data_IF_459444785518
#
_entry.id   IF_459444785518
#
_cell.length_a   1.000
_cell.length_b   1.000
_cell.length_c   1.000
_cell.angle_alpha   90.00
_cell.angle_beta   90.00
_cell.angle_gamma   90.00
#
_symmetry.space_group_name_H-M   'P 1'
#
loop_
_entity.id
_entity.type
_entity.pdbx_description
1 polymer ?
#
# COMPACT_ATOMS: atom_id res chain seq x y z
N UNK A 1 -1.35 13.16 20.98
CA UNK A 1 -1.67 13.79 20.24
C UNK A 1 -0.89 14.04 19.25
N UNK A 2 -1.09 12.94 17.71
CA UNK A 2 -0.10 13.42 16.98
C UNK A 2 -0.45 15.09 16.21
N UNK A 3 0.73 15.72 16.15
CA UNK A 3 0.67 16.93 15.25
C UNK A 3 0.05 16.53 13.50
N UNK A 4 0.10 17.76 12.73
CA UNK A 4 -0.47 17.35 11.59
C UNK A 4 0.19 16.31 10.83
N UNK A 5 -0.37 15.29 9.83
CA UNK A 5 0.05 14.22 9.23
C UNK A 5 -0.42 14.67 7.17
N UNK A 6 0.55 14.47 7.07
CA UNK A 6 0.52 15.18 5.21
C UNK A 6 0.05 13.54 4.92
N UNK A 7 -0.89 12.80 4.39
CA UNK A 7 -1.23 11.65 3.56
C UNK A 7 -1.31 11.72 2.34
N UNK A 8 -0.43 11.24 1.50
CA UNK A 8 -0.17 11.28 -0.10
C UNK A 8 -1.24 10.02 -0.58
N UNK A 9 -1.22 10.20 -1.75
CA UNK A 9 -2.25 9.38 -2.34
C UNK A 9 -3.71 8.61 -1.27
N UNK A 10 -4.21 9.65 -0.77
CA UNK A 10 -5.36 9.54 0.50
C UNK A 10 -6.60 9.21 -0.05
N UNK A 11 -6.79 8.93 -1.55
CA UNK A 11 -8.03 8.29 -2.61
C UNK A 11 -8.13 6.78 -2.53
N UNK A 12 -6.49 6.33 -2.39
CA UNK A 12 -6.21 4.95 -2.51
C UNK A 12 -6.49 4.04 -1.26
N UNK A 13 -6.55 2.85 -2.05
CA UNK A 13 -7.47 1.77 -0.83
C UNK A 13 -6.69 1.88 0.45
N UNK A 14 -5.13 2.01 0.91
CA UNK A 14 -4.57 2.30 2.03
C UNK A 14 -4.63 3.50 2.12
N UNK A 15 -4.24 4.51 2.17
CA UNK A 15 -4.41 6.05 2.25
C UNK A 15 -5.48 6.34 2.63
N UNK A 16 -6.67 6.33 1.83
CA UNK A 16 -7.75 6.23 2.73
C UNK A 16 -8.07 5.59 3.91
N UNK A 17 -7.76 4.27 3.91
CA UNK A 17 -7.43 3.39 5.59
C UNK A 17 -7.03 4.14 6.71
N UNK A 18 -6.18 5.04 6.17
CA UNK A 18 -4.63 5.66 6.80
C UNK A 18 -5.52 7.01 7.51
N UNK A 19 -5.99 7.81 6.45
CA UNK A 19 -6.49 9.09 7.00
C UNK A 19 -7.76 8.69 7.79
N UNK A 20 -8.61 7.88 8.11
CA UNK A 20 -10.06 7.91 8.19
C UNK A 20 -9.69 7.28 10.00
N UNK A 21 -8.64 5.87 10.05
CA UNK A 21 -7.84 5.89 11.13
C UNK A 21 -7.45 7.03 12.19
N UNK A 22 -6.54 7.73 11.53
CA UNK A 22 -6.08 9.26 11.85
C UNK A 22 -6.67 10.01 12.31
N UNK A 23 -8.02 10.54 11.53
CA UNK A 23 -8.77 11.03 11.98
C UNK A 23 -9.74 10.83 13.10
N UNK A 24 -9.97 9.58 13.40
CA UNK A 24 -10.28 8.70 14.41
C UNK A 24 -10.01 9.29 15.79
N UNK A 25 -8.85 9.23 15.96
CA UNK A 25 -7.93 9.04 16.45
C UNK A 25 -7.40 10.91 17.28
N UNK A 26 -8.33 11.73 16.31
CA UNK A 26 -8.44 12.95 16.64
C UNK A 26 -7.32 13.71 15.93
N UNK A 27 -6.62 13.37 15.15
CA UNK A 27 -5.15 13.05 14.37
C UNK A 27 -5.89 14.34 13.38
N UNK A 28 -4.94 15.72 13.63
CA UNK A 28 -5.44 16.69 11.63
C UNK A 28 -4.61 15.75 10.95
N UNK A 29 -5.11 16.21 9.34
CA UNK A 29 -4.69 15.66 8.80
C UNK A 29 -4.93 15.80 7.86
N UNK A 30 -4.02 16.55 6.65
CA UNK A 30 -4.08 16.50 5.49
C UNK A 30 -3.90 15.69 4.24
N UNK A 31 -4.84 15.39 3.75
CA UNK A 31 -5.15 14.35 2.81
C UNK A 31 -4.67 14.55 1.30
N UNK A 32 -4.14 14.05 0.50
CA UNK A 32 -3.89 14.63 -0.79
C UNK A 32 -3.71 13.82 -2.04
N UNK A 33 -4.48 13.50 -2.96
CA UNK A 33 -4.43 12.88 -4.17
C UNK A 33 -5.01 13.52 -4.90
N UNK A 34 -3.65 13.17 -6.27
CA UNK A 34 -4.10 13.16 -8.05
C UNK A 34 -5.63 13.11 -8.72
N UNK A 35 -5.93 11.92 -7.69
CA UNK A 35 -7.14 11.28 -8.67
C UNK A 35 -6.67 11.30 -9.94
N UNK A 36 -5.94 10.46 -10.77
CA UNK A 36 -5.58 10.16 -11.69
C UNK A 36 -5.94 8.82 -12.32
N UNK A 37 -6.85 8.49 -13.51
CA UNK A 37 -6.72 7.63 -13.95
C UNK A 37 -5.74 6.78 -14.13
N UNK A 38 -5.89 5.33 -13.80
CA UNK A 38 -4.32 4.22 -13.78
C UNK A 38 -4.55 2.92 -13.68
N UNK A 39 -4.46 2.45 -13.33
CA UNK A 39 -4.87 0.93 -13.09
C UNK A 39 -6.03 0.21 -12.78
N UNK A 40 -6.82 1.72 -13.11
CA UNK A 40 -8.41 1.51 -12.18
C UNK A 40 -9.10 2.87 -12.75
N UNK A 41 -10.50 2.72 -13.16
CA UNK A 41 -11.21 4.51 -13.23
C UNK A 41 -10.98 5.40 -11.69
N UNK A 42 -10.90 6.73 -11.82
CA UNK A 42 -10.45 7.32 -10.86
C UNK A 42 -11.87 7.62 -10.10
N UNK A 43 -12.79 7.36 -10.76
CA UNK A 43 -14.57 7.31 -10.25
C UNK A 43 -14.59 6.55 -8.55
N UNK A 44 -13.68 5.61 -8.81
CA UNK A 44 -13.59 5.51 -7.08
C UNK A 44 -12.81 6.01 -6.11
N UNK A 45 -11.90 6.56 -6.49
CA UNK A 45 -10.74 7.39 -5.65
C UNK A 45 -11.67 8.55 -5.59
N UNK A 46 -12.29 9.24 -6.52
CA UNK A 46 -13.41 10.16 -6.04
C UNK A 46 -14.36 10.25 -5.36
N UNK A 47 -14.72 9.01 -5.37
CA UNK A 47 -15.67 8.68 -4.10
C UNK A 47 -15.08 8.56 -3.09
N UNK A 48 -14.09 8.45 -2.74
CA UNK A 48 -13.19 8.23 -1.54
C UNK A 48 -12.99 9.37 -0.57
N UNK A 49 -12.46 10.18 -1.71
CA UNK A 49 -11.73 11.23 -1.73
C UNK A 49 -13.25 12.36 -1.24
N UNK A 50 -13.89 12.08 -2.00
CA UNK A 50 -15.26 12.73 -1.19
C UNK A 50 -15.64 12.57 0.19
N UNK A 51 -15.90 11.42 0.28
CA UNK A 51 -15.76 10.92 1.59
C UNK A 51 -15.21 11.68 2.21
N UNK A 52 -13.91 12.09 2.33
CA UNK A 52 -12.95 12.04 2.92
C UNK A 52 -12.97 13.85 3.31
N UNK A 53 -13.02 14.61 2.48
CA UNK A 53 -13.83 16.25 2.73
C UNK A 53 -15.13 16.26 3.22
N UNK A 54 -15.71 15.27 3.90
CA UNK A 54 -16.81 15.57 5.30
C UNK A 54 -16.34 14.90 6.09
N UNK A 55 -15.20 14.87 7.03
CA UNK A 55 -14.30 14.07 7.97
C UNK A 55 -13.85 15.68 8.47
N UNK A 56 -14.52 15.88 9.96
CA UNK A 56 -14.07 17.38 10.55
C UNK A 56 -12.40 16.83 10.70
N UNK A 57 -11.54 17.78 10.57
CA UNK A 57 -10.16 17.77 11.06
C UNK A 57 -9.56 16.90 10.00
N UNK A 58 -9.39 17.56 8.52
CA UNK A 58 -8.90 16.85 7.49
C UNK A 58 -9.34 17.41 6.50
N UNK A 59 -7.65 18.32 6.19
CA UNK A 59 -7.98 18.77 4.84
C UNK A 59 -7.57 18.23 3.77
N UNK A 60 -7.96 18.43 2.56
CA UNK A 60 -8.18 17.80 1.14
C UNK A 60 -7.72 18.47 0.47
N UNK A 61 -6.31 17.92 -0.57
CA UNK A 61 -6.15 19.02 -1.86
C UNK A 61 -5.80 18.01 -3.02
N UNK A 62 -6.76 18.18 -4.03
CA UNK A 62 -6.04 17.72 -5.39
C UNK A 62 -4.95 17.84 -5.86
N UNK A 63 -3.99 17.17 -5.75
CA UNK A 63 -2.75 17.55 -6.39
C UNK A 63 -2.01 16.94 -6.91
N UNK A 64 -1.54 17.12 -7.91
CA UNK A 64 -0.53 16.02 -8.74
C UNK A 64 0.62 16.43 -8.45
N UNK A 65 1.57 16.04 -7.29
CA UNK A 65 3.00 15.59 -6.81
C UNK A 65 4.14 15.79 -8.34
N UNK A 66 4.18 15.77 -9.13
CA UNK A 66 4.46 15.96 -10.33
C UNK A 66 4.81 17.02 -11.01
N UNK A 67 3.07 17.86 -11.18
CA UNK A 67 3.71 19.26 -11.86
C UNK A 67 3.40 20.58 -10.87
N UNK A 68 1.96 19.71 -9.92
CA UNK A 68 1.46 21.17 -9.31
C UNK A 68 2.27 21.96 -8.44
N UNK A 69 1.74 22.81 -7.81
CA UNK A 69 2.50 23.57 -6.90
C UNK A 69 2.44 23.44 -5.47
N UNK A 70 3.31 22.60 -5.27
CA UNK A 70 3.56 22.08 -3.76
C UNK A 70 3.43 23.39 -2.67
N UNK A 71 4.18 24.28 -2.66
CA UNK A 71 4.15 25.63 -1.58
C UNK A 71 2.67 26.32 -1.16
N UNK A 72 1.42 25.27 -1.60
CA UNK A 72 0.05 25.77 -1.41
C UNK A 72 -0.40 24.65 0.15
N UNK A 73 0.18 23.57 -0.02
CA UNK A 73 0.43 23.09 0.97
C UNK A 73 0.76 24.07 2.74
N UNK A 74 0.00 23.61 4.17
CA UNK A 74 0.15 23.99 4.98
C UNK A 74 1.83 23.53 5.66
N UNK A 75 2.59 24.83 6.27
CA UNK A 75 3.65 24.71 6.23
C UNK A 75 3.88 24.38 8.25
N UNK A 76 2.78 23.88 8.52
CA UNK A 76 3.03 23.17 9.91
C UNK A 76 2.51 21.63 10.18
N UNK A 77 2.71 20.91 9.02
CA UNK A 77 2.93 19.83 8.63
C UNK A 77 4.02 19.11 9.50
N UNK A 78 3.87 18.00 10.21
CA UNK A 78 5.09 17.35 11.14
C UNK A 78 5.35 15.96 10.69
N UNK A 79 4.56 15.53 10.20
CA UNK A 79 4.68 13.87 9.73
C UNK A 79 3.88 14.32 8.34
N UNK A 80 4.64 13.16 7.32
CA UNK A 80 4.23 12.30 6.08
C UNK A 80 4.22 10.83 5.97
N UNK A 81 3.22 10.43 5.76
CA UNK A 81 3.05 9.32 4.83
C UNK A 81 2.61 9.31 3.73
N UNK A 82 3.74 8.67 2.91
CA UNK A 82 3.70 9.10 1.24
C UNK A 82 3.48 7.69 0.60
N UNK A 83 1.88 7.38 0.67
CA UNK A 83 1.51 6.37 -0.37
C UNK A 83 1.32 6.82 -1.68
N UNK A 84 1.23 7.74 -2.18
CA UNK A 84 1.29 8.24 -3.99
C UNK A 84 2.12 7.25 -4.68
N UNK A 85 2.01 6.71 -5.21
CA UNK A 85 2.32 5.85 -5.99
C UNK A 85 2.00 5.24 -7.41
N UNK A 86 2.37 4.77 -8.41
CA UNK A 86 1.90 3.88 -9.22
C UNK A 86 2.10 2.67 -9.01
N UNK A 87 0.87 1.97 -8.53
CA UNK A 87 1.21 0.50 -8.12
C UNK A 87 0.91 -0.68 -8.97
N UNK A 88 1.18 -2.30 -9.26
CA UNK A 88 1.40 -3.06 -9.91
C UNK A 88 1.97 -3.58 -10.93
N UNK A 89 2.17 -4.99 -10.84
CA UNK A 89 3.01 -5.32 -11.89
C UNK A 89 3.30 -5.22 -13.36
N UNK A 90 2.10 -5.91 -13.75
CA UNK A 90 1.93 -5.97 -15.29
C UNK A 90 1.59 -4.60 -16.01
N UNK A 91 1.73 -3.40 -15.85
CA UNK A 91 1.57 -2.01 -16.62
C UNK A 91 2.87 -1.58 -16.82
N UNK A 92 4.01 -1.88 -15.65
CA UNK A 92 5.15 -1.39 -15.00
C UNK A 92 5.93 -1.57 -16.43
N UNK A 93 5.64 -2.65 -16.86
CA UNK A 93 6.25 -3.07 -18.37
C UNK A 93 6.02 -2.48 -19.77
N UNK A 94 4.84 -1.43 -19.83
CA UNK A 94 4.74 -1.18 -20.55
C UNK A 94 4.63 0.23 -20.65
N UNK A 95 4.18 0.71 -19.28
CA UNK A 95 4.28 2.37 -18.92
C UNK A 95 5.31 2.69 -18.24
N UNK A 96 6.71 2.24 -18.50
CA UNK A 96 7.54 3.02 -17.52
C UNK A 96 7.81 4.28 -17.37
N UNK A 97 7.44 5.14 -18.33
CA UNK A 97 7.47 7.04 -17.93
C UNK A 97 6.45 6.96 -17.05
N UNK A 98 5.08 6.55 -16.61
CA UNK A 98 4.58 6.48 -15.66
C UNK A 98 4.96 6.10 -14.25
N UNK A 99 5.51 4.77 -14.42
CA UNK A 99 5.91 4.42 -13.22
C UNK A 99 7.41 5.28 -12.62
N UNK A 100 7.96 5.88 -13.08
CA UNK A 100 9.61 6.82 -12.65
C UNK A 100 9.00 7.89 -12.48
N UNK A 101 7.64 8.74 -13.11
CA UNK A 101 7.07 9.96 -12.58
C UNK A 101 6.55 10.13 -11.84
N UNK A 102 5.75 8.67 -11.15
CA UNK A 102 4.80 8.75 -10.50
C UNK A 102 5.73 8.58 -8.77
N UNK A 103 6.77 7.57 -9.06
CA UNK A 103 7.30 6.87 -8.02
C UNK A 103 8.89 7.33 -7.74
N UNK A 104 9.13 8.29 -8.38
CA UNK A 104 10.47 9.18 -7.96
C UNK A 104 10.25 10.25 -8.62
N UNK A 105 9.70 11.21 -9.27
CA UNK A 105 9.71 12.45 -9.49
C UNK A 105 8.91 13.28 -8.95
N UNK A 106 7.86 12.40 -8.67
CA UNK A 106 6.83 12.94 -7.57
C UNK A 106 7.46 13.00 -5.97
N UNK A 107 8.03 11.75 -5.97
CA UNK A 107 8.49 11.91 -4.44
C UNK A 107 9.98 12.83 -4.22
N UNK A 108 10.59 12.96 -5.15
CA UNK A 108 11.23 13.90 -5.37
C UNK A 108 11.18 15.33 -4.91
N UNK A 109 10.10 16.23 -5.69
CA UNK A 109 9.37 17.28 -5.54
C UNK A 109 8.91 17.32 -3.71
N UNK A 110 8.29 15.69 -3.35
CA UNK A 110 8.11 16.40 -2.50
C UNK A 110 8.68 16.57 -1.21
N UNK A 111 9.91 15.67 -1.42
CA UNK A 111 10.89 15.80 -0.66
C UNK A 111 11.25 17.16 -0.30
N UNK A 112 11.40 17.86 -1.69
CA UNK A 112 12.09 19.05 -1.95
C UNK A 112 11.20 19.92 -0.80
N UNK A 113 9.80 19.82 -1.25
CA UNK A 113 8.96 20.98 -0.77
C UNK A 113 9.01 20.59 0.91
N UNK A 114 8.81 19.31 1.23
CA UNK A 114 8.70 19.14 2.99
C UNK A 114 10.03 19.07 3.45
N UNK A 115 11.25 19.41 2.92
CA UNK A 115 12.44 19.88 3.59
C UNK A 115 12.48 21.40 4.27
N UNK A 116 11.71 22.18 3.74
CA UNK A 116 11.04 23.58 4.72
C UNK A 116 10.34 23.55 5.37
N UNK A 117 10.07 22.00 5.90
CA UNK A 117 8.80 22.21 7.22
C UNK A 117 9.81 21.19 8.63
N UNK A 118 9.50 21.82 9.87
CA UNK A 118 9.90 21.25 10.92
C UNK A 118 9.33 19.49 10.91
N UNK A 119 9.89 18.90 10.59
CA UNK A 119 9.40 17.62 9.84
C UNK A 119 10.05 16.48 10.74
N UNK A 120 8.74 15.92 11.82
CA UNK A 120 9.46 14.85 12.74
C UNK A 120 9.86 13.92 12.04
N UNK A 121 8.87 13.51 11.06
CA UNK A 121 9.03 11.83 10.66
C UNK A 121 8.38 11.85 9.06
N UNK A 122 9.19 10.70 8.26
CA UNK A 122 8.50 11.17 7.01
C UNK A 122 8.89 9.66 6.39
N UNK A 123 7.35 9.14 6.40
CA UNK A 123 7.24 7.69 5.77
C UNK A 123 7.56 7.17 4.40
N UNK A 124 7.87 6.45 3.59
CA UNK A 124 8.29 6.29 2.52
C UNK A 124 7.66 4.87 2.46
N UNK A 125 6.47 4.51 1.62
CA UNK A 125 5.70 3.72 1.60
C UNK A 125 6.34 2.96 0.40
N UNK A 126 6.83 1.40 0.82
CA UNK A 126 7.54 0.48 -0.28
C UNK A 126 6.80 -0.84 -0.70
N UNK A 127 7.47 -1.64 -0.64
CA UNK A 127 6.49 -3.10 -1.35
C UNK A 127 7.71 -4.52 -1.11
N UNK A 128 7.48 -5.34 -0.59
CA UNK A 128 7.84 -6.55 -0.95
C UNK A 128 8.63 -6.81 -2.47
N UNK A 129 8.09 -6.42 -3.10
CA UNK A 129 8.56 -6.58 -4.72
C UNK A 129 9.94 -5.99 -5.01
N UNK A 130 10.59 -5.54 -3.79
CA UNK A 130 12.11 -5.53 -3.99
C UNK A 130 13.17 -6.04 -3.90
N UNK A 131 12.34 -7.18 -3.03
CA UNK A 131 13.49 -8.33 -2.85
C UNK A 131 12.97 -9.53 -3.98
N UNK A 132 12.23 -9.43 -4.99
CA UNK A 132 11.99 -10.06 -6.35
C UNK A 132 11.02 -11.06 -6.34
N UNK A 133 11.53 -12.49 -6.52
CA UNK A 133 10.58 -13.31 -6.97
C UNK A 133 10.40 -13.77 -5.90
N UNK A 134 11.33 -14.14 -4.63
CA UNK A 134 11.10 -14.85 -3.19
C UNK A 134 11.37 -13.63 -2.28
N UNK A 135 10.21 -13.30 -1.42
CA UNK A 135 10.28 -12.46 -0.60
C UNK A 135 10.14 -13.44 0.82
N UNK A 136 11.32 -14.01 0.99
CA UNK A 136 11.48 -14.91 2.33
C UNK A 136 12.05 -14.34 3.71
N UNK A 137 11.73 -13.81 4.47
CA UNK A 137 12.83 -13.21 5.45
C UNK A 137 12.49 -12.00 6.00
N UNK A 138 13.70 -11.34 6.72
CA UNK A 138 13.63 -10.44 7.12
C UNK A 138 14.51 -9.10 6.34
N UNK A 139 14.66 -7.85 6.69
CA UNK A 139 14.82 -6.28 6.14
C UNK A 139 15.93 -6.80 5.44
N UNK A 140 17.09 -8.03 5.82
CA UNK A 140 18.22 -8.11 5.30
C UNK A 140 18.48 -8.76 4.09
N UNK A 141 17.31 -9.79 3.75
CA UNK A 141 17.55 -10.50 2.90
C UNK A 141 17.93 -9.55 1.43
N UNK A 142 18.22 -10.26 0.32
CA UNK A 142 18.83 -10.10 -0.78
C UNK A 142 17.66 -8.75 -1.70
N UNK A 143 18.09 -7.74 -2.06
CA UNK A 143 17.60 -6.86 -2.90
C UNK A 143 17.50 -7.13 -3.91
N UNK A 144 16.08 -7.94 -5.07
CA UNK A 144 16.53 -8.83 -6.37
C UNK A 144 15.12 -7.99 -7.07
N UNK A 145 14.67 -6.74 -7.16
CA UNK A 145 13.02 -6.84 -7.95
C UNK A 145 13.46 -7.22 -9.28
N UNK A 146 12.11 -7.94 -9.39
CA UNK A 146 12.20 -8.90 -11.00
C UNK A 146 11.28 -7.99 -11.84
N UNK A 147 11.03 -6.84 -11.49
CA UNK A 147 9.83 -5.92 -11.98
C UNK A 147 10.14 -4.84 -12.50
N UNK A 148 10.17 -3.53 -13.14
CA UNK A 148 10.08 -2.78 -13.40
C UNK A 148 9.48 -1.76 -11.86
N UNK A 149 8.32 -2.29 -11.43
CA UNK A 149 7.62 -1.48 -10.14
C UNK A 149 8.61 -1.86 -8.80
N UNK A 150 8.98 -2.65 -9.09
CA UNK A 150 10.26 -2.89 -7.78
C UNK A 150 11.52 -1.97 -8.02
N UNK A 151 11.90 -2.18 -9.16
CA UNK A 151 12.86 -0.85 -9.23
C UNK A 151 12.29 0.10 -8.70
N UNK A 152 11.27 1.23 -9.41
CA UNK A 152 10.98 2.56 -9.00
C UNK A 152 10.45 2.18 -7.63
N UNK A 153 9.93 1.42 -7.24
CA UNK A 153 10.38 1.63 -5.70
C UNK A 153 11.65 1.19 -4.57
N UNK A 154 12.52 0.71 -5.23
CA UNK A 154 13.85 0.67 -4.83
C UNK A 154 14.57 1.50 -5.21
N UNK A 155 14.03 2.25 -6.19
CA UNK A 155 15.06 3.79 -5.97
C UNK A 155 14.44 4.42 -5.46
N UNK A 156 13.41 4.38 -5.05
CA UNK A 156 12.52 5.58 -4.05
C UNK A 156 13.13 5.48 -2.54
N UNK A 157 13.29 4.18 -2.10
CA UNK A 157 13.68 3.63 -0.74
C UNK A 157 15.22 4.27 -0.79
N UNK A 158 16.17 4.41 -2.15
CA UNK A 158 17.16 4.55 -1.73
C UNK A 158 17.41 6.52 -1.76
N UNK A 159 15.92 7.09 -2.71
CA UNK A 159 16.20 8.46 -2.57
C UNK A 159 15.95 9.21 -1.37
N UNK A 160 15.22 8.51 -0.52
CA UNK A 160 14.87 8.78 0.81
C UNK A 160 15.84 8.47 1.67
N UNK A 161 16.77 7.46 1.65
CA UNK A 161 17.95 7.35 2.74
C UNK A 161 18.95 7.83 2.50
N UNK A 162 19.30 8.85 1.03
CA UNK A 162 20.21 8.92 0.08
C UNK A 162 20.35 11.17 0.91
N UNK A 163 18.76 11.40 1.00
CA UNK A 163 18.43 12.70 1.27
C UNK A 163 18.73 12.04 3.08
N UNK A 164 18.41 11.35 3.72
CA UNK A 164 19.23 11.07 5.29
C UNK A 164 20.34 11.08 5.22
N UNK A 165 21.19 10.81 4.12
CA UNK A 165 22.76 10.72 4.33
C UNK A 165 23.59 12.30 4.71
N UNK A 166 22.71 12.77 3.27
CA UNK A 166 23.04 13.95 3.26
C UNK A 166 22.96 15.35 3.76
N UNK A 167 21.40 15.38 3.98
CA UNK A 167 20.85 16.28 4.69
C UNK A 167 20.15 16.50 6.17
N UNK A 168 20.12 15.25 6.35
CA UNK A 168 19.97 14.30 7.66
C UNK A 168 17.95 14.22 7.78
N UNK A 169 17.72 14.04 6.66
CA UNK A 169 16.15 14.29 6.23
C UNK A 169 15.40 12.70 7.11
N UNK A 170 14.14 13.41 7.73
CA UNK A 170 14.03 12.24 9.11
C UNK A 170 13.40 10.75 8.01
N UNK A 171 13.55 10.48 7.56
CA UNK A 171 12.48 9.33 5.92
C UNK A 171 13.63 8.01 7.08
N UNK A 172 12.25 7.37 6.86
CA UNK A 172 11.54 6.00 6.99
C UNK A 172 11.28 5.19 6.41
N UNK A 173 11.49 3.81 5.86
CA UNK A 173 10.38 2.96 4.80
C UNK A 173 10.02 1.57 5.43
N UNK A 174 8.51 1.66 4.77
CA UNK A 174 7.42 0.32 5.62
C UNK A 174 7.71 -0.24 4.02
N UNK A 175 7.93 -1.49 4.24
CA UNK A 175 7.66 -2.42 3.12
C UNK A 175 6.20 -3.10 3.19
N UNK A 176 5.44 -3.26 2.35
CA UNK A 176 4.00 -3.68 2.65
C UNK A 176 4.05 -5.10 1.76
N UNK A 177 3.43 -5.90 2.16
CA UNK A 177 3.23 -7.53 1.79
C UNK A 177 1.57 -7.41 1.96
N UNK A 178 1.21 -8.00 0.56
CA UNK A 178 0.08 -8.10 0.22
C UNK A 178 -1.16 -7.82 0.91
N UNK A 179 -1.71 -6.39 0.29
CA UNK A 179 -2.63 -5.78 1.76
C UNK A 179 -3.99 -6.02 1.32
N UNK A 180 -4.75 -6.50 1.56
CA UNK A 180 -6.12 -7.08 1.60
C UNK A 180 -6.72 -6.40 2.49
N UNK A 181 -8.47 -6.94 1.82
CA UNK A 181 -9.60 -6.25 3.05
C UNK A 181 -10.58 -5.26 1.84
N UNK A 182 -11.64 -5.07 2.92
CA UNK A 182 -12.56 -4.15 2.49
C UNK A 182 -12.01 -2.46 1.79
N UNK A 183 -12.32 -2.28 0.50
CA UNK A 183 -11.68 -0.94 -0.10
C UNK A 183 -10.93 -1.54 -0.99
N UNK A 184 -10.17 -3.14 -1.23
CA UNK A 184 -9.56 -3.13 -1.93
C UNK A 184 -9.56 -2.64 -3.49
N UNK A 185 -8.20 -2.48 -4.52
CA UNK A 185 -8.82 -1.97 -5.65
C UNK A 185 -9.20 -3.27 -6.40
N UNK A 186 -9.98 -2.35 -7.61
CA UNK A 186 -10.70 -3.70 -8.32
C UNK A 186 -9.53 -4.25 -9.18
N UNK A 187 -8.27 -3.65 -9.23
CA UNK A 187 -7.42 -4.26 -10.13
C UNK A 187 -6.87 -5.74 -9.16
N UNK A 188 -6.50 -5.96 -8.30
CA UNK A 188 -5.95 -6.54 -6.96
C UNK A 188 -6.82 -8.19 -7.08
N UNK A 189 -5.92 -9.07 -6.82
CA UNK A 189 -6.29 -10.65 -7.20
C UNK A 189 -7.59 -11.16 -6.85
N UNK A 190 -7.64 -10.62 -5.19
CA UNK A 190 -8.77 -10.68 -4.43
C UNK A 190 -9.91 -10.45 -4.38
N UNK A 191 -10.56 -9.25 -4.52
CA UNK A 191 -11.31 -8.57 -5.33
C UNK A 191 -11.90 -8.92 -6.69
N UNK A 192 -10.87 -9.35 -7.63
CA UNK A 192 -11.23 -9.81 -9.22
C UNK A 192 -12.16 -10.92 -8.58
N UNK A 193 -11.31 -11.91 -7.72
CA UNK A 193 -11.75 -13.27 -7.14
C UNK A 193 -13.38 -13.23 -6.56
N UNK A 194 -13.66 -12.80 -5.69
CA UNK A 194 -14.78 -12.47 -4.72
C UNK A 194 -16.12 -11.65 -5.95
N UNK A 195 -15.62 -10.64 -6.78
CA UNK A 195 -16.96 -10.26 -7.91
C UNK A 195 -17.27 -11.27 -8.49
N UNK A 196 -16.28 -11.50 -9.34
CA UNK A 196 -16.22 -13.08 -10.21
C UNK A 196 -17.05 -14.39 -9.34
N UNK A 197 -16.76 -14.77 -8.19
CA UNK A 197 -17.52 -15.59 -7.35
C UNK A 197 -19.20 -14.94 -6.93
N UNK A 198 -19.12 -14.34 -6.40
CA UNK A 198 -20.12 -13.20 -6.45
C UNK A 198 -21.21 -13.39 -7.45
N UNK A 199 -21.22 -13.10 -8.89
CA UNK A 199 -21.71 -12.99 -10.37
C UNK A 199 -21.89 -14.65 -10.98
N UNK A 200 -21.03 -15.46 -10.11
CA UNK A 200 -21.36 -16.77 -11.19
C UNK A 200 -20.23 -17.16 -12.23
N UNK A 201 -19.41 -15.74 -12.69
CA UNK A 201 -18.33 -15.71 -13.48
C UNK A 201 -16.98 -16.84 -13.60
N UNK A 202 -16.53 -16.79 -14.68
CA UNK A 202 -15.12 -17.38 -14.77
C UNK A 202 -14.30 -16.78 -13.88
N UNK A 203 -13.71 -16.91 -13.43
CA UNK A 203 -12.29 -16.78 -12.54
C UNK A 203 -11.14 -17.23 -12.80
N UNK A 204 -10.27 -15.94 -13.85
CA UNK A 204 -9.08 -16.28 -14.38
C UNK A 204 -7.85 -16.33 -13.36
N UNK A 205 -7.34 -17.65 -13.10
CA UNK A 205 -6.27 -17.98 -12.48
C UNK A 205 -4.72 -18.11 -13.47
N UNK A 206 -3.69 -17.35 -12.84
CA UNK A 206 -2.39 -17.37 -13.36
C UNK A 206 -1.63 -17.99 -12.79
N UNK A 207 -1.16 -19.21 -13.30
CA UNK A 207 -0.21 -20.29 -12.79
C UNK A 207 -0.92 -21.24 -12.10
N UNK A 208 -0.14 -22.06 -11.22
CA UNK A 208 -1.02 -23.39 -10.13
C UNK A 208 -1.99 -23.26 -9.16
N UNK A 209 -1.55 -21.73 -9.09
CA UNK A 209 -2.53 -21.42 -7.68
C UNK A 209 -1.52 -21.63 -6.55
N UNK A 210 -0.51 -22.49 -6.57
CA UNK A 210 0.52 -22.94 -5.50
C UNK A 210 1.62 -21.54 -4.67
N UNK A 211 1.38 -20.51 -5.81
CA UNK A 211 2.38 -19.14 -5.32
C UNK A 211 1.47 -19.04 -4.03
N UNK A 212 2.49 -18.81 -3.04
CA UNK A 212 1.98 -18.39 -1.63
C UNK A 212 2.16 -16.56 -1.00
N UNK A 213 1.23 -16.07 -0.30
CA UNK A 213 1.33 -15.00 -0.10
C UNK A 213 1.59 -14.93 1.66
N UNK A 214 2.54 -14.08 1.96
CA UNK A 214 1.71 -13.32 3.70
C UNK A 214 0.98 -12.08 3.38
N UNK A 215 -0.07 -12.41 3.41
CA UNK A 215 -1.88 -11.21 3.48
C UNK A 215 -1.41 -10.42 4.28
N UNK A 216 -1.48 -9.18 4.31
CA UNK A 216 -1.59 -8.24 5.05
C UNK A 216 -3.15 -7.61 5.77
N UNK A 217 -3.53 -8.19 6.26
CA UNK A 217 -5.64 -7.12 6.66
C UNK A 217 -5.17 -5.90 6.50
N UNK A 218 -5.82 -4.99 5.98
CA UNK A 218 -5.92 -3.69 5.84
C UNK A 218 -5.74 -2.60 7.19
N UNK A 219 -6.71 -2.96 7.73
CA UNK A 219 -6.28 -2.71 9.52
C UNK A 219 -5.47 -3.17 10.79
N UNK A 220 -4.69 -4.33 9.92
CA UNK A 220 -3.38 -4.47 10.93
C UNK A 220 -2.19 -3.48 10.12
N UNK A 221 -2.14 -3.33 8.47
CA UNK A 221 -1.41 -3.19 7.66
C UNK A 221 -1.60 -1.32 8.34
N UNK A 222 -2.44 -0.26 8.40
CA UNK A 222 -3.48 0.76 8.88
C UNK A 222 -2.47 0.92 10.09
N UNK A 223 -2.43 -0.04 11.22
CA UNK A 223 -2.31 0.14 12.60
C UNK A 223 -0.39 0.16 12.86
N UNK A 224 -0.12 -1.02 11.68
CA UNK A 224 1.64 -0.93 11.75
C UNK A 224 1.97 0.83 11.61
N UNK A 225 0.97 1.07 10.26
CA UNK A 225 1.71 2.43 9.62
C UNK A 225 1.52 3.53 10.80
N UNK A 226 0.37 3.53 11.03
CA UNK A 226 0.01 4.68 12.22
C UNK A 226 1.72 4.40 13.81
N UNK A 227 1.82 3.04 13.93
CA UNK A 227 2.66 3.36 14.66
C UNK A 227 4.24 3.57 14.58
N UNK A 228 4.41 3.52 13.58
CA UNK A 228 5.66 3.83 12.69
C UNK A 228 6.09 5.75 12.61
N UNK A 229 4.57 6.06 12.87
CA UNK A 229 5.12 7.72 13.47
C UNK A 229 5.08 8.20 14.35
N UNK A 230 5.36 6.97 15.83
CA UNK A 230 5.56 7.59 16.97
C UNK A 230 6.67 6.75 17.45
N UNK A 231 7.10 5.75 16.29
CA UNK A 231 8.42 4.63 17.25
C UNK A 231 9.20 4.80 15.76
N UNK A 232 10.48 3.52 15.96
CA UNK A 232 11.42 3.92 14.87
C UNK A 232 12.35 4.92 14.33
N UNK A 233 13.42 4.73 14.29
CA UNK A 233 14.38 5.83 14.03
C UNK A 233 14.37 6.13 11.97
N UNK A 234 14.74 7.55 12.21
CA UNK A 234 15.02 7.84 10.53
C UNK A 234 16.12 6.81 9.69
N UNK A 235 15.97 6.33 8.70
CA UNK A 235 17.14 5.04 8.41
C UNK A 235 16.76 3.30 8.16
N UNK A 236 15.80 3.45 9.33
CA UNK A 236 14.84 2.18 9.40
C UNK A 236 14.23 1.73 8.31
N UNK A 237 14.11 0.58 8.19
CA UNK A 237 13.55 -0.25 6.78
C UNK A 237 12.37 -1.53 7.96
N UNK A 238 11.44 -1.43 7.77
CA UNK A 238 10.72 -2.55 8.32
C UNK A 238 9.66 -3.18 6.94
N UNK A 239 9.48 -4.52 7.31
CA UNK A 239 8.39 -5.46 7.06
C UNK A 239 7.17 -4.82 7.76
N UNK A 240 6.18 -5.04 7.02
CA UNK A 240 4.39 -4.50 7.42
C UNK A 240 4.32 -6.07 6.70
N UNK A 241 4.08 -6.89 7.08
CA UNK A 241 3.83 -8.41 6.36
C UNK A 241 2.76 -9.58 7.85
N UNK A 242 1.45 -10.23 7.21
CA UNK A 242 0.47 -10.71 7.73
C UNK A 242 1.20 -11.81 8.34
N UNK A 243 0.92 -12.84 9.54
CA UNK A 243 1.70 -13.40 9.99
C UNK A 243 1.80 -15.17 9.44
N UNK A 244 0.56 -15.02 8.12
CA UNK A 244 -0.12 -15.74 7.60
C UNK A 244 0.49 -16.24 6.02
N UNK A 245 0.87 -17.48 6.08
CA UNK A 245 1.69 -17.46 4.31
C UNK A 245 0.41 -18.76 4.04
N UNK A 246 -0.21 -18.03 2.77
CA UNK A 246 -1.34 -18.89 2.41
C UNK A 246 -1.25 -18.75 0.54
N UNK A 247 -1.47 -20.61 -0.11
CA UNK A 247 -1.31 -20.30 -1.30
C UNK A 247 -2.65 -19.48 -1.89
N UNK A 248 -2.95 -19.27 -3.32
CA UNK A 248 -4.15 -18.33 -3.59
C UNK A 248 -5.14 -19.64 -3.78
N UNK A 249 -4.90 -21.19 -3.76
CA UNK A 249 -5.70 -22.40 -3.91
C UNK A 249 -6.28 -22.08 -2.13
N UNK A 250 -5.70 -22.13 -1.79
CA UNK A 250 -6.54 -21.70 0.00
C UNK A 250 -6.99 -20.64 -0.36
N UNK A 251 -6.35 -19.60 -0.51
CA UNK A 251 -7.47 -18.37 -0.61
C UNK A 251 -9.23 -18.54 -1.17
N UNK A 252 -9.10 -19.04 -2.59
CA UNK A 252 -9.61 -19.45 -3.03
C UNK A 252 -11.23 -20.48 -2.38
N UNK A 253 -10.19 -21.31 -1.75
CA UNK A 253 -10.86 -21.86 -1.22
C UNK A 253 -12.32 -21.37 0.14
N UNK A 254 -11.75 -20.48 0.43
CA UNK A 254 -11.92 -19.54 1.39
C UNK A 254 -13.43 -18.39 1.02
N UNK A 255 -12.73 -18.11 -0.42
CA UNK A 255 -13.81 -17.72 -0.94
C UNK A 255 -14.63 -18.34 -1.09
N UNK A 256 -14.44 -19.41 -1.65
CA UNK A 256 -15.58 -20.33 -2.11
C UNK A 256 -16.59 -20.90 -0.87
N UNK A 257 -16.30 -20.64 0.15
CA UNK A 257 -16.75 -21.35 1.65
C UNK A 257 -17.79 -19.69 1.89
N UNK A 258 -17.27 -18.65 1.79
CA UNK A 258 -17.34 -17.23 2.21
C UNK A 258 -18.76 -16.96 1.48
N UNK A 259 -18.75 -17.54 -0.03
CA UNK A 259 -19.33 -16.99 -1.16
C UNK A 259 -20.88 -17.83 -1.15
N UNK A 260 -20.50 -18.90 -0.92
CA UNK A 260 -21.99 -20.37 -0.26
C UNK A 260 -22.11 -21.10 -2.25
N UNK A 261 -20.36 -20.89 -2.52
CA UNK A 261 -20.89 -21.14 -4.52
C UNK A 261 -19.93 -21.68 -4.83
N UNK A 262 -19.82 -22.77 -5.49
CA UNK A 262 -18.91 -23.28 -5.97
C UNK A 262 -18.32 -22.67 -7.39
N UNK A 263 -16.77 -22.26 -7.23
CA UNK A 263 -16.22 -21.23 -8.31
C UNK A 263 -15.42 -21.78 -9.63
N UNK A 264 -16.09 -21.40 -10.87
CA UNK A 264 -15.98 -22.15 -12.09
C UNK A 264 -14.27 -21.13 -12.27
N UNK A 265 -13.16 -22.04 -11.96
CA UNK A 265 -11.42 -21.59 -12.29
C UNK A 265 -11.22 -22.23 -13.92
N UNK A 266 -10.71 -21.15 -14.34
CA UNK A 266 -9.80 -20.96 -15.83
C UNK A 266 -8.29 -20.60 -15.53
N UNK A 267 -7.29 -21.86 -15.81
CA UNK A 267 -6.00 -21.55 -14.82
C UNK A 267 -5.06 -21.31 -16.76
N UNK A 268 -4.57 -20.33 -16.33
CA UNK A 268 -3.54 -19.57 -17.65
C UNK A 268 -2.18 -19.73 -17.32
N UNK A 269 -1.25 -19.77 -18.26
CA UNK A 269 0.52 -19.01 -17.59
C UNK A 269 0.54 -18.63 -16.49
N UNK A 270 1.78 -18.41 -15.95
CA UNK A 270 2.11 -17.58 -15.31
C UNK A 270 2.47 -16.41 -15.40
N UNK A 271 2.00 -15.21 -14.61
CA UNK A 271 2.30 -13.66 -15.23
C UNK A 271 3.84 -13.60 -15.14
N UNK A 272 3.65 -12.43 -15.78
CA UNK A 272 5.28 -11.81 -15.83
C UNK A 272 5.78 -11.15 -14.36
N UNK A 273 6.82 -11.84 -14.49
CA UNK A 273 7.03 -10.42 -12.99
C UNK A 273 6.46 -10.69 -11.41
N UNK A 274 5.36 -11.99 -11.46
CA UNK A 274 4.96 -12.27 -10.73
C UNK A 274 5.74 -12.53 -9.42
N UNK A 275 5.52 -12.68 -8.58
CA UNK A 275 6.65 -13.39 -6.81
C UNK A 275 5.74 -14.50 -7.00
N UNK A 276 6.85 -15.82 -6.72
CA UNK A 276 6.63 -17.00 -6.46
C UNK A 276 6.06 -17.34 -5.42
N UNK A 277 6.28 -16.66 -3.82
CA UNK A 277 6.36 -16.78 -2.73
C UNK A 277 6.97 -15.78 -2.23
N UNK A 278 6.11 -15.32 -0.79
CA UNK A 278 6.43 -14.00 0.33
C UNK A 278 5.51 -14.37 1.39
N UNK A 279 7.04 -14.27 2.49
CA UNK A 279 6.73 -14.59 3.87
C UNK A 279 8.16 -13.87 4.47
N UNK A 280 7.55 -12.21 4.34
CA UNK A 280 8.04 -11.20 5.64
C UNK A 280 8.29 -11.39 6.54
N UNK A 281 9.20 -11.55 7.64
CA UNK A 281 9.26 -11.42 8.80
C UNK A 281 9.46 -9.85 9.45
N UNK A 282 7.95 -10.14 10.00
CA UNK A 282 8.37 -8.32 10.69
C UNK A 282 8.19 -8.50 12.14
N UNK A 283 9.21 -9.17 12.44
CA UNK A 283 9.56 -8.91 13.99
C UNK A 283 10.44 -7.97 14.52
N UNK A 284 11.43 -7.53 13.52
CA UNK A 284 11.89 -6.05 13.63
C UNK A 284 10.57 -5.02 13.66
N UNK A 285 9.09 -5.10 13.03
CA UNK A 285 8.19 -4.36 13.39
C UNK A 285 7.72 -4.51 14.65
N UNK A 286 7.16 -5.73 15.13
CA UNK A 286 6.98 -5.97 16.44
C UNK A 286 7.92 -5.54 17.49
N UNK A 287 9.19 -5.80 17.38
CA UNK A 287 9.87 -5.28 18.72
C UNK A 287 10.25 -3.77 18.48
N UNK A 288 10.07 -2.87 17.39
CA UNK A 288 10.00 -1.74 17.93
C UNK A 288 9.37 -0.68 17.50
N UNK A 289 8.34 -1.34 16.61
CA UNK A 289 7.11 -0.83 16.22
C UNK A 289 5.90 -0.64 17.22
N UNK A 290 5.86 -2.20 17.41
CA UNK A 290 4.71 -2.89 18.41
C UNK A 290 3.76 -3.13 17.02
N UNK A 291 4.00 -3.12 16.00
CA UNK A 291 3.31 -3.87 14.70
C UNK A 291 2.69 -5.47 15.31
N UNK A 292 1.79 -5.86 15.06
CA UNK A 292 1.13 -6.81 15.11
C UNK A 292 0.22 -7.06 13.95
N UNK A 293 0.40 -8.28 13.37
CA UNK A 293 -0.94 -8.92 12.70
C UNK A 293 -1.84 -9.47 13.15
N UNK A 294 -2.32 -9.76 13.69
CA UNK A 294 -3.95 -10.73 14.37
C UNK A 294 -4.92 -11.39 13.55
N UNK A 295 -4.77 -10.70 12.01
CA UNK A 295 -6.61 -10.88 11.70
C UNK A 295 -5.99 -12.56 10.77
N UNK A 296 -6.71 -13.23 11.22
CA UNK A 296 -6.65 -14.26 9.75
C UNK A 296 -7.13 -14.03 8.35
N UNK A 297 -6.56 -14.65 7.38
CA UNK A 297 -7.12 -14.82 6.15
C UNK A 297 -8.71 -15.23 5.85
N UNK A 298 -8.91 -16.18 7.01
CA UNK A 298 -10.24 -16.36 6.54
C UNK A 298 -11.21 -15.44 7.61
N UNK A 299 -11.02 -14.52 8.33
CA UNK A 299 -11.56 -13.22 8.67
C UNK A 299 -11.94 -12.14 8.06
N UNK A 300 -10.59 -11.83 7.85
CA UNK A 300 -10.71 -11.03 6.46
C UNK A 300 -10.84 -10.82 5.54
N UNK A 301 -10.78 -11.99 4.61
CA UNK A 301 -11.63 -12.08 3.65
C UNK A 301 -13.16 -12.24 3.64
N UNK A 302 -13.36 -12.94 4.85
CA UNK A 302 -14.87 -12.94 4.95
C UNK A 302 -15.44 -11.67 5.23
N UNK A 303 -15.12 -10.35 5.67
CA UNK A 303 -15.25 -8.42 6.12
C UNK A 303 -15.09 -8.34 4.38
N UNK A 304 -14.08 -8.85 3.69
CA UNK A 304 -14.10 -8.38 2.48
C UNK A 304 -15.49 -8.79 1.60
N UNK A 305 -15.59 -10.08 1.43
CA UNK A 305 -16.62 -10.62 1.20
C UNK A 305 -18.16 -9.53 1.31
N UNK A 306 -18.27 -9.74 2.54
CA UNK A 306 -19.52 -8.87 2.78
C UNK A 306 -19.46 -7.29 2.65
N UNK A 307 -18.34 -6.48 3.00
CA UNK A 307 -18.14 -5.23 1.84
C UNK A 307 -18.39 -5.66 0.56
N UNK A 308 -18.08 -6.34 -0.29
CA UNK A 308 -18.46 -6.48 -1.95
C UNK A 308 -19.65 -6.70 -2.27
N UNK A 309 -20.47 -7.38 -1.00
CA UNK A 309 -21.62 -7.86 -1.30
C UNK A 309 -23.05 -6.50 -0.99
N UNK A 310 -21.81 -5.19 -1.03
CA UNK A 310 -22.95 -3.64 -0.76
C UNK A 310 -22.54 -2.89 -1.88
N UNK A 311 -21.37 -3.37 -3.01
CA UNK A 311 -21.20 -2.93 -3.95
C UNK A 311 -22.42 -2.92 -4.92
#
# INVERSE_FOLDING_TARGET
>A
MLSKVLVTGAAGFIGSAVVRALNAQGTPVVALDALLDGLYPAKEKIARFDFLTTLDGVDTFQLDLRSDDLSVLPRDIEYVINEAAMPGLGLSWTAFDLYSSCNLSALSRLIEASSAWDLTKFIQISTSSVYGKSAVGDENQEIRPVSPYGVTKLAAEQLVLAHLRDSGFPGMILRYFSVYGPGQRPDMAYRKFIAKALAGEEITLFGSGEQSRSNTYIDDCVAGTIQALSAGDPGEVFNIAGGEERTINEALAIIEAGVGKPLNISRHPAARGDQERTRGDSSRAQEKLGFISNTRLEDGLGEQIKWQQTL
#
